data_IF_310368134052
#
_entry.id   IF_310368134052
#
_cell.length_a   1.000
_cell.length_b   1.000
_cell.length_c   1.000
_cell.angle_alpha   90.00
_cell.angle_beta   90.00
_cell.angle_gamma   90.00
#
_symmetry.space_group_name_H-M   'P 1'
#
loop_
_entity.id
_entity.type
_entity.pdbx_description
1 polymer ?
#
# COMPACT_ATOMS: atom_id res chain seq x y z
N UNK A 1 -27.83 0.77 11.71
CA UNK A 1 -26.27 0.66 11.28
C UNK A 1 -25.55 1.50 10.97
N UNK A 2 -25.19 2.55 10.16
CA UNK A 2 -24.48 3.69 10.59
C UNK A 2 -23.42 4.17 11.73
N UNK A 3 -23.94 4.40 12.66
CA UNK A 3 -23.72 4.27 14.07
C UNK A 3 -22.36 3.56 14.77
N UNK A 4 -23.20 2.63 14.66
CA UNK A 4 -22.03 1.26 15.54
C UNK A 4 -21.05 0.94 14.72
N UNK A 5 -20.85 1.05 13.63
CA UNK A 5 -19.39 0.52 12.80
C UNK A 5 -18.31 1.85 12.82
N UNK A 6 -19.00 3.17 13.12
CA UNK A 6 -18.26 4.59 13.07
C UNK A 6 -17.74 4.13 14.27
N UNK A 7 -18.36 4.00 15.77
CA UNK A 7 -17.90 4.00 16.78
C UNK A 7 -17.10 2.90 16.98
N UNK A 8 -17.12 1.59 16.58
CA UNK A 8 -16.16 0.73 17.02
C UNK A 8 -15.14 1.09 16.22
N UNK A 9 -14.84 1.17 14.80
CA UNK A 9 -13.79 2.25 14.26
C UNK A 9 -12.79 2.81 14.55
N UNK A 10 -13.67 3.41 15.64
CA UNK A 10 -12.91 4.88 16.24
C UNK A 10 -12.33 4.04 17.45
N UNK A 11 -13.10 3.38 17.89
CA UNK A 11 -12.53 2.81 19.24
C UNK A 11 -11.48 2.02 18.86
N UNK A 12 -11.02 0.99 18.08
CA UNK A 12 -10.24 0.82 17.08
C UNK A 12 -9.20 1.50 16.94
N UNK A 13 -8.78 2.14 16.51
CA UNK A 13 -8.01 3.54 16.24
C UNK A 13 -7.42 4.46 17.39
N UNK A 14 -8.42 4.71 18.09
CA UNK A 14 -7.91 4.88 19.54
C UNK A 14 -7.19 4.03 20.66
N UNK A 15 -7.48 2.63 20.30
CA UNK A 15 -7.09 1.82 21.06
C UNK A 15 -5.43 1.45 20.75
N UNK A 16 -5.16 2.28 19.55
CA UNK A 16 -4.04 2.24 18.68
C UNK A 16 -3.65 0.97 17.85
N UNK A 17 -4.49 0.29 17.39
CA UNK A 17 -4.29 -1.17 16.46
C UNK A 17 -4.16 -0.68 15.54
N UNK A 18 -3.35 -2.31 14.58
CA UNK A 18 -3.23 -1.73 13.16
C UNK A 18 -4.04 -1.89 12.33
N UNK A 19 -4.28 -0.95 10.89
CA UNK A 19 -5.00 -0.70 10.01
C UNK A 19 -4.49 -1.25 9.03
N UNK A 20 -5.10 -2.00 7.69
CA UNK A 20 -4.29 -2.09 6.47
C UNK A 20 -5.70 -1.77 5.25
N UNK A 21 -5.27 -0.99 4.82
CA UNK A 21 -6.72 -1.09 3.52
C UNK A 21 -6.20 -1.33 2.08
N UNK A 22 -6.31 -2.22 1.67
CA UNK A 22 -5.59 -2.59 0.45
C UNK A 22 -6.97 -2.83 -1.08
N UNK A 23 -6.04 -1.91 -1.80
CA UNK A 23 -6.77 -1.44 -2.87
C UNK A 23 -8.21 -0.75 -2.62
N UNK A 24 -10.05 -1.99 -2.62
CA UNK A 24 -10.93 -0.96 -2.41
C UNK A 24 -10.89 -0.83 -0.68
N UNK A 25 -10.10 -1.65 0.01
CA UNK A 25 -9.71 -1.03 1.78
C UNK A 25 -9.09 0.28 1.59
N UNK A 26 -8.28 1.04 0.91
CA UNK A 26 -7.85 2.09 0.85
C UNK A 26 -8.81 3.36 0.27
N UNK A 27 -9.87 2.91 -0.09
CA UNK A 27 -10.47 3.23 -0.82
C UNK A 27 -11.35 3.93 0.18
N UNK A 28 -12.06 2.72 1.08
CA UNK A 28 -12.56 3.24 2.02
C UNK A 28 -12.43 3.85 3.32
N UNK A 29 -10.64 3.84 3.81
CA UNK A 29 -10.02 5.02 4.48
C UNK A 29 -9.96 6.31 4.05
N UNK A 30 -9.65 6.24 2.96
CA UNK A 30 -10.09 7.69 2.51
C UNK A 30 -11.05 8.21 2.46
N UNK A 31 -12.51 7.91 2.23
CA UNK A 31 -13.89 8.01 2.09
C UNK A 31 -14.43 7.97 3.62
N UNK A 32 -13.49 6.97 4.92
CA UNK A 32 -13.89 7.43 6.48
C UNK A 32 -13.16 8.66 6.90
N UNK A 33 -12.33 9.20 6.28
CA UNK A 33 -11.51 10.06 6.64
C UNK A 33 -10.23 9.57 7.63
N UNK A 34 -9.91 8.32 8.30
CA UNK A 34 -8.84 7.54 8.28
C UNK A 34 -7.43 8.64 7.64
N UNK A 35 -7.71 8.25 6.06
CA UNK A 35 -6.32 8.84 5.54
C UNK A 35 -6.26 10.08 4.73
N UNK A 36 -5.97 10.70 4.37
CA UNK A 36 -5.79 11.93 3.47
C UNK A 36 -6.30 11.73 2.03
N UNK A 37 -6.53 12.74 0.67
CA UNK A 37 -6.59 12.78 -0.36
C UNK A 37 -7.97 11.87 -1.14
N UNK A 38 -8.25 11.56 -2.00
CA UNK A 38 -9.11 10.71 -2.64
C UNK A 38 -7.93 9.75 -4.11
N UNK A 39 -9.36 8.55 -3.98
CA UNK A 39 -9.06 7.69 -5.28
C UNK A 39 -9.78 7.99 -6.22
N UNK A 40 -9.48 8.77 -6.98
CA UNK A 40 -10.02 8.37 -8.33
C UNK A 40 -10.03 7.53 -10.36
N UNK A 41 -10.77 7.61 -10.71
CA UNK A 41 -10.92 6.76 -11.78
C UNK A 41 -9.33 7.21 -12.57
N UNK A 42 -8.35 5.94 -13.18
CA UNK A 42 -7.46 6.29 -13.65
C UNK A 42 -7.26 7.04 -14.68
N UNK A 43 -6.65 7.46 -15.27
CA UNK A 43 -6.06 8.31 -16.10
C UNK A 43 -6.17 7.70 -17.80
N UNK A 44 -5.94 6.34 -17.49
CA UNK A 44 -6.42 5.80 -19.09
C UNK A 44 -8.24 5.40 -19.14
N UNK A 45 -8.66 5.34 -17.92
CA UNK A 45 -9.81 5.43 -18.12
C UNK A 45 -10.27 4.12 -18.32
N UNK A 46 -9.50 2.93 -18.22
CA UNK A 46 -9.63 1.67 -18.09
C UNK A 46 -9.07 0.72 -17.02
N UNK A 47 -9.51 -0.17 -16.31
CA UNK A 47 -8.90 -1.23 -15.63
C UNK A 47 -7.92 -1.60 -15.76
N UNK A 48 -6.85 -1.53 -14.97
CA UNK A 48 -6.25 -2.16 -14.65
C UNK A 48 -5.38 -3.29 -14.36
N UNK A 49 -4.67 -4.64 -14.68
CA UNK A 49 -4.62 -5.65 -14.08
C UNK A 49 -3.04 -5.96 -14.67
N UNK A 50 -2.07 -5.68 -13.92
CA UNK A 50 -0.86 -6.11 -13.92
C UNK A 50 0.24 -6.03 -12.68
N UNK A 51 1.38 -5.84 -12.80
CA UNK A 51 2.26 -6.26 -12.28
C UNK A 51 3.29 -4.71 -12.48
N UNK A 52 3.49 -4.29 -10.93
CA UNK A 52 4.53 -2.83 -11.07
C UNK A 52 5.84 -2.86 -10.40
N UNK A 53 6.47 -2.41 -10.65
CA UNK A 53 7.63 -2.23 -9.43
C UNK A 53 7.27 -0.84 -8.50
N UNK A 54 7.60 -0.66 -7.64
CA UNK A 54 7.41 0.09 -7.06
C UNK A 54 8.57 0.10 -5.80
N UNK A 55 8.95 1.41 -5.57
CA UNK A 55 9.89 2.11 -4.71
C UNK A 55 9.23 2.30 -3.12
N UNK A 56 10.02 1.75 -2.32
CA UNK A 56 9.98 2.07 -1.13
C UNK A 56 10.58 3.11 -0.71
N UNK A 57 9.46 4.29 -0.20
CA UNK A 57 10.00 5.44 0.84
C UNK A 57 10.68 4.98 1.78
N UNK A 58 11.02 6.09 2.47
CA UNK A 58 11.28 6.02 3.92
C UNK A 58 10.26 6.66 4.46
N UNK A 59 9.33 5.97 5.53
CA UNK A 59 8.26 6.41 6.26
C UNK A 59 8.34 5.60 7.25
N UNK A 60 7.00 6.04 8.28
CA UNK A 60 7.19 5.72 9.49
C UNK A 60 5.83 4.84 9.58
N UNK A 61 5.49 4.38 8.43
CA UNK A 61 4.71 2.69 8.69
C UNK A 61 5.43 1.52 9.00
N UNK A 62 4.75 1.01 10.05
CA UNK A 62 5.30 -0.46 10.83
C UNK A 62 4.61 -1.42 9.45
N UNK A 63 4.30 -1.37 8.68
CA UNK A 63 3.93 -2.51 7.91
C UNK A 63 5.23 -2.60 7.12
N UNK A 64 5.97 -1.22 6.59
CA UNK A 64 7.21 -1.68 5.49
C UNK A 64 8.29 -1.56 6.21
N UNK A 65 8.19 -1.61 7.44
CA UNK A 65 9.70 -1.62 8.21
C UNK A 65 11.04 -2.66 7.32
N UNK A 66 11.87 -2.50 7.29
CA UNK A 66 13.46 -3.37 6.44
C UNK A 66 12.26 -4.23 5.29
N UNK A 67 11.08 -3.04 4.65
CA UNK A 67 11.00 -3.90 3.03
C UNK A 67 12.13 -3.76 1.96
N UNK A 68 12.29 -4.10 0.80
CA UNK A 68 13.06 -3.93 -0.10
C UNK A 68 12.94 -2.59 -0.54
N UNK A 69 14.09 -1.55 -0.94
CA UNK A 69 14.03 -0.59 -1.96
C UNK A 69 12.93 -0.75 -2.74
N UNK A 70 12.95 -1.23 -3.70
CA UNK A 70 12.21 -2.14 -4.96
C UNK A 70 11.10 -3.30 -4.17
N UNK A 71 10.17 -3.47 -4.70
CA UNK A 71 9.12 -4.38 -4.55
C UNK A 71 7.78 -4.94 -5.88
N UNK A 72 7.97 -5.49 -5.98
CA UNK A 72 6.78 -6.21 -7.67
C UNK A 72 5.86 -6.47 -6.89
N UNK A 73 5.14 -5.85 -7.03
CA UNK A 73 3.27 -5.91 -6.68
C UNK A 73 1.89 -6.60 -7.49
N UNK A 74 1.14 -6.98 -7.59
CA UNK A 74 0.38 -7.01 -9.03
C UNK A 74 -1.06 -5.47 -7.95
N UNK A 75 -1.20 -5.07 -9.46
CA UNK A 75 -2.33 -4.38 -9.25
C UNK A 75 -3.71 -4.74 -9.96
N UNK A 76 -4.55 -4.17 -9.39
CA UNK A 76 -5.82 -4.48 -9.75
C UNK A 76 -7.25 -3.48 -9.87
N UNK A 77 -7.48 -2.59 -10.36
CA UNK A 77 -8.20 -1.30 -9.86
C UNK A 77 -8.40 -0.42 -11.72
N UNK A 78 -9.92 0.02 -11.37
CA UNK A 78 -10.19 1.15 -12.71
C UNK A 78 -9.85 2.41 -11.72
N UNK A 79 -10.04 2.51 -9.90
CA UNK A 79 -9.76 3.61 -9.45
C UNK A 79 -8.87 3.47 -8.49
N UNK A 80 -7.74 3.78 -9.15
CA UNK A 80 -6.72 3.86 -8.35
C UNK A 80 -5.67 5.03 -8.40
N UNK A 81 -6.48 5.49 -8.63
CA UNK A 81 -5.24 7.44 -8.54
C UNK A 81 -5.73 7.89 -7.61
N UNK A 82 -4.52 8.14 -6.68
CA UNK A 82 -4.46 8.77 -5.82
C UNK A 82 -4.34 10.60 -6.46
N UNK A 83 -5.31 11.49 -5.60
CA UNK A 83 -5.13 12.83 -6.19
C UNK A 83 -5.26 13.33 -4.44
N UNK A 84 -4.82 14.39 -4.40
CA UNK A 84 -5.14 15.29 -2.98
C UNK A 84 -4.39 16.90 -3.58
N UNK A 85 -5.21 17.75 -2.83
CA UNK A 85 -4.50 19.20 -2.85
C UNK A 85 -2.97 19.36 -2.74
N UNK A 86 -2.59 20.45 -2.95
CA UNK A 86 -0.96 20.21 -3.17
C UNK A 86 -0.55 20.71 -1.80
N UNK A 87 -1.08 21.26 -0.67
CA UNK A 87 -0.73 21.65 0.50
C UNK A 87 -0.83 20.01 1.71
N UNK A 88 -1.65 19.08 1.28
CA UNK A 88 -2.30 17.85 1.55
C UNK A 88 -0.83 17.02 1.31
N UNK A 89 -0.61 17.51 -0.14
CA UNK A 89 0.84 16.76 -0.72
C UNK A 89 1.93 17.03 -0.11
N UNK A 90 2.45 18.32 0.46
CA UNK A 90 3.41 18.72 0.76
C UNK A 90 3.73 17.86 2.39
N UNK A 91 2.43 18.22 3.10
CA UNK A 91 2.27 17.98 4.13
C UNK A 91 2.53 16.07 4.31
N UNK A 92 1.95 15.37 3.29
CA UNK A 92 2.24 14.09 3.45
C UNK A 92 3.98 13.49 3.11
N UNK A 93 4.60 14.60 2.49
CA UNK A 93 5.84 14.12 2.03
C UNK A 93 6.92 14.82 3.27
N UNK A 94 6.23 15.92 4.45
CA UNK A 94 6.92 16.26 5.21
C UNK A 94 6.86 15.34 6.58
N UNK A 95 5.56 14.73 6.45
CA UNK A 95 6.07 13.84 7.53
C UNK A 95 5.98 12.59 7.41
N UNK A 96 6.85 12.22 6.04
CA UNK A 96 6.95 10.74 5.98
C UNK A 96 5.84 9.49 5.83
N UNK A 97 4.93 10.19 5.07
CA UNK A 97 3.69 9.46 4.83
C UNK A 97 3.35 8.76 3.89
N UNK A 98 4.01 8.76 2.74
CA UNK A 98 4.24 8.40 1.53
C UNK A 98 5.00 6.90 2.19
N UNK A 99 4.43 6.43 1.27
CA UNK A 99 5.06 4.97 1.91
C UNK A 99 5.31 3.78 0.30
N UNK A 100 4.62 3.67 -0.65
CA UNK A 100 5.34 3.46 -1.89
C UNK A 100 4.87 4.38 -3.06
N UNK A 101 5.95 4.43 -4.05
CA UNK A 101 5.77 4.97 -5.21
C UNK A 101 5.50 3.78 -6.69
N UNK A 102 4.96 4.37 -7.57
CA UNK A 102 5.17 3.97 -8.50
C UNK A 102 6.73 3.64 -9.22
N UNK A 103 7.28 3.21 -9.60
CA UNK A 103 9.42 3.41 -9.37
C UNK A 103 9.27 4.56 -11.29
N UNK A 104 8.12 4.07 -12.26
CA UNK A 104 8.24 5.06 -12.91
C UNK A 104 6.87 5.76 -13.28
N UNK A 105 6.94 6.82 -13.91
CA UNK A 105 5.85 7.95 -13.45
C UNK A 105 4.94 7.59 -15.18
N UNK A 106 5.20 7.15 -16.44
CA UNK A 106 4.71 7.14 -17.18
C UNK A 106 3.79 5.57 -17.19
N UNK A 107 2.70 5.93 -18.16
CA UNK A 107 2.28 4.44 -18.39
C UNK A 107 2.79 4.05 -19.33
N UNK A 108 2.66 2.61 -19.01
CA UNK A 108 2.00 1.61 -18.24
C UNK A 108 2.13 1.54 -16.79
N UNK A 109 3.68 1.65 -16.52
CA UNK A 109 4.18 1.37 -15.33
C UNK A 109 3.90 2.19 -14.18
N UNK A 110 3.30 3.39 -14.43
CA UNK A 110 2.87 4.45 -13.71
C UNK A 110 0.79 3.78 -14.02
N UNK A 111 0.41 2.77 -13.48
CA UNK A 111 -1.22 2.30 -14.22
C UNK A 111 -2.22 3.74 -14.06
N UNK A 112 -2.19 4.05 -12.92
CA UNK A 112 -3.66 5.02 -13.00
C UNK A 112 -3.22 6.61 -12.92
N UNK A 113 -1.69 6.63 -13.01
CA UNK A 113 -1.43 8.40 -13.06
C UNK A 113 -1.83 9.03 -11.61
N UNK A 114 -1.16 8.30 -10.39
CA UNK A 114 -1.60 8.80 -9.40
C UNK A 114 -0.28 9.94 -9.21
N UNK A 115 -1.04 11.26 -8.40
CA UNK A 115 0.23 12.82 -8.10
C UNK A 115 1.38 11.93 -7.17
N UNK A 116 2.37 13.06 -7.85
CA UNK A 116 3.59 12.26 -7.00
C UNK A 116 3.79 10.69 -7.41
N UNK A 117 3.39 10.24 -8.32
CA UNK A 117 3.41 8.73 -8.49
C UNK A 117 2.97 7.63 -7.20
N UNK A 118 2.01 8.16 -6.06
CA UNK A 118 1.86 7.88 -4.68
C UNK A 118 0.86 6.30 -4.89
N UNK A 119 1.73 5.48 -4.68
CA UNK A 119 0.55 4.04 -4.66
C UNK A 119 0.21 3.71 -3.48
N UNK A 120 0.85 4.61 -2.39
CA UNK A 120 -0.17 3.80 -1.19
C UNK A 120 0.65 5.06 -0.18
N UNK A 121 0.06 4.85 1.05
CA UNK A 121 0.13 6.37 2.39
C UNK A 121 -0.10 5.94 3.67
N UNK A 122 0.29 6.23 4.62
CA UNK A 122 -0.24 6.02 5.81
C UNK A 122 -0.20 6.91 6.54
N UNK A 123 -0.77 6.77 7.73
CA UNK A 123 -1.07 8.06 8.98
C UNK A 123 0.22 8.57 9.51
N UNK A 124 -0.18 9.22 10.32
CA UNK A 124 0.87 10.15 11.48
C UNK A 124 1.47 9.59 12.43
N UNK A 125 1.02 8.09 12.89
CA UNK A 125 1.09 7.46 13.25
C UNK A 125 2.18 6.34 12.98
N UNK A 126 1.90 6.31 11.62
CA UNK A 126 2.11 4.99 11.05
C UNK A 126 1.78 3.70 11.54
N UNK A 127 0.48 4.01 11.50
CA UNK A 127 -0.54 2.22 12.11
C UNK A 127 -1.42 2.00 11.15
N UNK A 128 -1.98 3.21 10.67
CA UNK A 128 -3.03 3.23 9.72
C UNK A 128 -2.34 3.37 7.63
N UNK A 129 -2.50 2.13 7.13
CA UNK A 129 -1.98 2.05 6.36
C UNK A 129 -2.94 2.00 4.66
N UNK A 130 -2.86 2.54 4.06
CA UNK A 130 -3.56 2.34 2.64
C UNK A 130 -2.41 2.15 0.87
N UNK A 131 -3.05 1.23 0.81
CA UNK A 131 -2.49 0.50 -0.23
C UNK A 131 -2.72 0.48 -1.69
N UNK A 132 -2.67 0.66 -2.98
CA UNK A 132 -3.62 0.53 -4.25
C UNK A 132 -2.68 -1.03 -4.85
N UNK A 133 -1.44 -1.05 -4.35
CA UNK A 133 -1.30 -2.64 -5.09
C UNK A 133 -1.53 -3.86 -4.41
N UNK A 134 -1.71 -5.16 -4.45
CA UNK A 134 -2.16 -6.50 -3.54
C UNK A 134 -0.99 -7.33 -3.12
N UNK A 135 -0.43 -6.49 -2.25
CA UNK A 135 0.86 -7.80 -1.41
C UNK A 135 0.53 -8.73 -1.12
N UNK A 136 -1.05 -9.08 -0.71
CA UNK A 136 -1.96 -10.47 -0.56
C UNK A 136 -1.76 -11.27 -1.56
N UNK A 137 -1.78 -10.79 -2.81
CA UNK A 137 -1.60 -11.53 -4.14
C UNK A 137 -0.18 -11.64 -4.47
N UNK A 138 0.80 -11.38 -3.62
CA UNK A 138 2.09 -12.05 -3.98
C UNK A 138 3.17 -12.48 -2.48
N UNK A 139 2.24 -13.83 -1.77
CA UNK A 139 2.90 -13.78 -0.63
C UNK A 139 4.01 -14.77 -0.73
N UNK A 140 4.29 -15.86 -1.70
CA UNK A 140 4.94 -16.98 -2.11
C UNK A 140 5.26 -16.90 -4.08
N UNK A 141 6.80 -17.60 -4.13
CA UNK A 141 7.11 -17.22 -5.38
C UNK A 141 6.15 -17.99 -6.12
N UNK A 142 5.00 -18.71 -5.73
CA UNK A 142 4.18 -19.54 -6.94
C UNK A 142 2.87 -18.54 -7.53
N UNK A 143 2.92 -17.74 -6.15
CA UNK A 143 1.69 -16.55 -6.62
C UNK A 143 2.42 -15.45 -8.23
N UNK A 144 3.34 -15.72 -8.44
CA UNK A 144 4.22 -14.50 -9.50
C UNK A 144 3.70 -15.83 -11.24
N UNK A 145 3.18 -14.82 -11.88
CA UNK A 145 3.08 -15.72 -13.17
C UNK A 145 4.01 -16.43 -13.94
N UNK A 146 5.45 -15.82 -13.84
CA UNK A 146 6.40 -16.54 -13.90
C UNK A 146 7.06 -17.06 -12.98
N UNK A 147 6.63 -17.88 -12.19
CA UNK A 147 7.58 -18.30 -11.16
C UNK A 147 8.24 -19.73 -11.08
N UNK A 148 7.59 -20.11 -12.80
CA UNK A 148 8.36 -21.25 -13.35
C UNK A 148 9.54 -20.73 -14.44
N UNK A 149 9.77 -19.59 -14.20
CA UNK A 149 10.51 -19.10 -14.84
C UNK A 149 11.93 -18.38 -14.62
N UNK A 150 11.22 -17.84 -12.96
CA UNK A 150 12.18 -17.14 -12.13
C UNK A 150 13.54 -17.82 -11.84
N UNK A 151 14.70 -17.02 -12.79
CA UNK A 151 15.83 -17.49 -12.35
C UNK A 151 16.57 -17.72 -10.58
N UNK A 152 16.99 -19.05 -10.71
CA UNK A 152 17.56 -19.42 -9.49
C UNK A 152 19.36 -18.02 -9.27
N UNK A 153 18.46 -17.10 -9.47
CA UNK A 153 20.21 -16.15 -9.00
C UNK A 153 20.60 -16.25 -6.91
N UNK A 154 21.08 -15.91 -7.14
CA UNK A 154 21.61 -16.31 -5.61
C UNK A 154 20.66 -15.82 -4.43
N UNK A 155 19.62 -14.43 -5.14
CA UNK A 155 19.05 -13.70 -4.31
C UNK A 155 17.28 -14.07 -4.62
N UNK A 156 17.21 -15.02 -5.04
CA UNK A 156 15.72 -15.72 -5.61
C UNK A 156 15.73 -16.93 -5.19
N UNK A 157 16.76 -17.53 -3.98
CA UNK A 157 15.87 -18.61 -3.14
C UNK A 157 15.09 -18.37 -1.62
N UNK A 158 14.63 -17.15 -1.94
CA UNK A 158 13.28 -17.10 -0.93
C UNK A 158 11.77 -18.28 -1.71
N UNK A 159 11.45 -18.57 -1.07
CA UNK A 159 10.18 -18.93 -1.14
C UNK A 159 9.06 -17.84 -0.80
N UNK A 160 9.54 -16.58 -1.13
CA UNK A 160 8.44 -15.77 -0.12
C UNK A 160 8.36 -14.73 -1.54
N UNK A 161 6.85 -14.19 -1.65
CA UNK A 161 7.28 -13.09 -2.49
C UNK A 161 7.05 -11.84 -1.47
N UNK A 162 7.52 -10.56 -2.06
CA UNK A 162 7.66 -9.23 -1.97
C UNK A 162 6.54 -8.94 -1.14
N UNK A 163 5.03 -8.96 -1.41
CA UNK A 163 4.55 -8.78 0.06
C UNK A 163 4.44 -9.54 1.03
N UNK A 164 4.78 -10.33 1.46
CA UNK A 164 4.46 -11.21 2.69
C UNK A 164 5.52 -10.69 3.87
N UNK A 165 6.43 -9.78 3.58
CA UNK A 165 6.95 -9.25 4.88
C UNK A 165 6.23 -8.34 5.45
N UNK A 166 5.01 -7.24 4.33
CA UNK A 166 4.11 -6.61 5.06
C UNK A 166 3.56 -6.81 6.32
N UNK A 167 3.00 -8.44 6.06
CA UNK A 167 2.18 -9.50 7.36
C UNK A 167 2.90 -9.21 8.18
N UNK A 168 3.99 -9.81 7.71
CA UNK A 168 5.06 -10.59 8.92
C UNK A 168 5.17 -9.32 10.04
N UNK A 169 5.39 -8.05 9.83
CA UNK A 169 5.96 -6.57 10.18
C UNK A 169 4.70 -6.27 10.88
N UNK A 170 3.24 -6.21 10.63
CA UNK A 170 1.86 -6.03 11.31
C UNK A 170 2.23 -7.24 12.06
N UNK A 171 2.16 -8.52 12.14
CA UNK A 171 2.26 -9.50 13.43
C UNK A 171 3.56 -9.45 14.38
N UNK A 172 4.69 -8.65 13.97
CA UNK A 172 5.84 -8.96 14.77
C UNK A 172 5.82 -7.49 15.64
N UNK A 173 4.89 -6.29 15.07
CA UNK A 173 4.72 -5.07 15.66
C UNK A 173 3.80 -5.76 16.72
N UNK A 174 2.47 -6.52 16.83
CA UNK A 174 1.51 -6.64 17.50
C UNK A 174 1.55 -7.37 18.77
N UNK A 175 3.00 -8.65 18.43
CA UNK A 175 3.48 -9.12 19.16
C UNK A 175 4.50 -8.33 20.20
N UNK A 176 4.72 -6.95 19.95
CA UNK A 176 5.90 -6.83 20.64
C UNK A 176 5.08 -5.68 21.56
N UNK A 177 3.94 -5.20 21.17
CA UNK A 177 3.25 -4.07 21.17
C UNK A 177 2.07 -4.21 21.76
N UNK A 178 1.59 -4.89 21.62
CA UNK A 178 -0.35 -5.18 22.02
C UNK A 178 -0.40 -6.65 22.44
N UNK A 179 0.35 -7.49 22.81
CA UNK A 179 0.36 -8.74 23.37
C UNK A 179 1.46 -8.48 24.74
#
# INVERSE_FOLDING_TARGET
>A
MKHKLTNALNRFVEDGKLIIGICNGFQVLVRTGLLPGTLAMNTSAKFECRWVDLETQESLCVFTKGVKAQVYLPVAHAEGRFTAPANVLSELEANHQVVFRYAESRYPNNPNGSDSNIAGICDATGKIFGLMPHPERFLTKWNHPRWTRLVKTQDTCSEEGDGLVIFKNAVNYVKANLL
#
